data_IF_792519576429
#
_entry.id   IF_792519576429
#
_cell.length_a   1.000
_cell.length_b   1.000
_cell.length_c   1.000
_cell.angle_alpha   90.00
_cell.angle_beta   90.00
_cell.angle_gamma   90.00
#
_symmetry.space_group_name_H-M   'P 1'
#
loop_
_entity.id
_entity.type
_entity.pdbx_description
1 polymer ?
#
# COMPACT_ATOMS: atom_id res chain seq x y z
N UNK A 1 -16.48 -16.18 9.38
CA UNK A 1 -16.39 -14.87 9.58
C UNK A 1 -15.97 -14.38 8.10
N UNK A 2 -15.83 -13.84 7.55
CA UNK A 2 -15.63 -12.93 6.29
C UNK A 2 -14.08 -12.61 6.62
N UNK A 3 -12.62 -13.13 6.39
CA UNK A 3 -11.56 -11.83 6.63
C UNK A 3 -12.21 -10.65 5.87
N UNK A 4 -12.07 -9.70 6.36
CA UNK A 4 -12.50 -8.15 5.44
C UNK A 4 -11.35 -8.06 4.63
N UNK A 5 -11.04 -8.54 3.50
CA UNK A 5 -10.10 -8.46 2.75
C UNK A 5 -10.06 -6.71 2.45
N UNK A 6 -9.26 -6.19 3.35
CA UNK A 6 -8.53 -4.54 2.90
C UNK A 6 -8.43 -4.81 1.25
N UNK A 7 -8.99 -3.46 0.96
CA UNK A 7 -9.63 -3.55 -0.97
C UNK A 7 -7.85 -3.64 -1.52
N UNK A 8 -6.94 -2.88 -0.51
CA UNK A 8 -5.58 -2.36 -1.11
C UNK A 8 -4.58 -3.60 -1.07
N UNK A 9 -4.75 -3.84 0.61
CA UNK A 9 -3.71 -5.13 0.72
C UNK A 9 -3.67 -6.43 0.89
N UNK A 10 -5.36 -6.38 0.92
CA UNK A 10 -5.94 -7.99 0.87
C UNK A 10 -5.68 -8.93 2.46
N UNK A 11 -5.18 -9.78 2.44
CA UNK A 11 -5.07 -10.43 3.70
C UNK A 11 -4.21 -9.91 4.73
N UNK A 12 -3.68 -8.82 4.63
CA UNK A 12 -2.84 -8.14 5.11
C UNK A 12 -3.18 -6.61 6.21
N UNK A 13 -2.70 -6.39 7.27
CA UNK A 13 -3.85 -5.21 7.83
C UNK A 13 -2.48 -4.20 7.43
N UNK A 14 -3.47 -2.76 7.25
CA UNK A 14 -3.06 -1.94 6.65
C UNK A 14 -2.11 -1.10 7.57
N UNK A 15 -2.39 -1.37 8.90
CA UNK A 15 -1.56 -0.61 9.78
C UNK A 15 -0.21 -1.27 9.94
N UNK A 16 -0.08 -2.21 9.48
CA UNK A 16 1.36 -3.32 9.01
C UNK A 16 2.29 -2.78 7.92
N UNK A 17 1.13 -2.38 6.90
CA UNK A 17 1.68 -1.98 5.39
C UNK A 17 2.30 -0.52 5.46
N UNK A 18 3.72 0.28 5.03
CA UNK A 18 4.19 1.06 5.00
C UNK A 18 4.70 1.66 3.74
N UNK A 19 4.47 2.71 3.43
CA UNK A 19 4.67 2.98 1.69
C UNK A 19 5.74 3.25 2.19
N UNK A 20 6.77 2.47 0.92
CA UNK A 20 8.11 3.01 0.94
C UNK A 20 8.85 4.23 -0.34
N UNK A 21 8.09 4.83 -1.06
CA UNK A 21 8.33 5.77 -1.93
C UNK A 21 6.92 7.02 -2.02
N UNK A 22 8.00 7.89 -2.42
CA UNK A 22 6.76 9.35 -2.74
C UNK A 22 7.40 9.93 -1.42
N UNK A 23 6.21 11.26 -1.25
CA UNK A 23 6.46 12.03 0.06
C UNK A 23 5.54 11.48 1.45
N UNK A 24 4.73 10.27 1.23
CA UNK A 24 4.67 9.23 2.33
C UNK A 24 5.80 8.43 2.47
N UNK A 25 6.73 8.24 2.02
CA UNK A 25 7.64 7.25 2.34
C UNK A 25 7.63 6.87 3.96
N UNK A 26 7.08 6.15 4.99
CA UNK A 26 7.77 5.32 5.83
C UNK A 26 5.92 5.57 6.83
N UNK A 27 4.88 6.13 6.08
CA UNK A 27 3.44 6.10 6.63
C UNK A 27 2.73 5.07 6.41
N UNK A 28 2.06 4.33 7.26
CA UNK A 28 1.03 3.07 6.84
C UNK A 28 -0.13 3.76 6.54
N UNK A 29 -0.02 2.95 5.73
CA UNK A 29 -1.46 2.35 4.44
C UNK A 29 -2.87 3.23 5.32
N UNK A 30 -3.32 2.44 6.45
CA UNK A 30 -3.95 2.90 7.35
C UNK A 30 -4.47 4.59 7.67
N UNK A 31 -2.96 5.09 8.07
CA UNK A 31 -2.42 6.59 8.21
C UNK A 31 -2.41 7.14 7.29
N UNK A 32 -2.45 6.78 6.04
CA UNK A 32 -2.74 7.35 4.63
C UNK A 32 -4.44 7.31 4.59
N UNK A 33 -4.88 6.47 4.89
CA UNK A 33 -6.62 6.38 4.63
C UNK A 33 -6.56 7.40 5.31
N UNK A 34 -7.20 7.44 6.80
CA UNK A 34 -7.56 8.48 7.73
C UNK A 34 -7.06 9.81 7.28
N UNK A 35 -6.17 10.62 6.95
CA UNK A 35 -5.31 11.87 6.55
C UNK A 35 -5.20 12.18 5.48
N UNK A 36 -4.95 11.43 4.26
CA UNK A 36 -5.35 11.74 2.87
C UNK A 36 -5.62 10.50 1.87
N UNK A 37 -7.20 10.32 1.53
CA UNK A 37 -8.00 9.86 1.37
C UNK A 37 -7.83 9.65 -0.57
N UNK A 38 -7.34 10.59 -0.85
CA UNK A 38 -6.84 10.94 -2.31
C UNK A 38 -5.74 9.96 -2.64
N UNK A 39 -4.76 9.94 -1.64
CA UNK A 39 -3.86 9.25 -2.02
C UNK A 39 -3.94 7.48 -1.65
N UNK A 40 -5.40 7.56 -0.93
CA UNK A 40 -5.23 5.66 -0.50
C UNK A 40 -6.35 5.55 -1.70
N UNK A 41 -6.77 6.11 -2.74
CA UNK A 41 -7.27 6.45 -4.09
C UNK A 41 -6.98 5.57 -5.28
N UNK A 42 -5.52 6.92 -4.93
CA UNK A 42 -4.25 6.74 -5.89
C UNK A 42 -3.96 5.15 -6.02
N UNK A 43 -3.67 4.92 -4.63
CA UNK A 43 -3.05 3.22 -4.40
C UNK A 43 -3.73 1.99 -4.47
N UNK A 44 -4.69 2.79 -4.62
CA UNK A 44 -6.00 1.28 -5.39
C UNK A 44 -5.60 1.36 -6.64
N UNK A 45 -5.87 2.24 -7.48
CA UNK A 45 -5.59 2.49 -8.89
C UNK A 45 -4.24 1.65 -9.36
N UNK A 46 -3.19 1.95 -8.72
CA UNK A 46 -2.12 1.07 -8.53
C UNK A 46 -2.14 -0.27 -7.83
N UNK A 47 -3.10 -0.83 -7.55
CA UNK A 47 -3.08 -1.77 -7.16
C UNK A 47 -3.90 -2.85 -8.37
N UNK A 48 -4.88 -1.74 -8.51
CA UNK A 48 -6.00 -2.42 -10.10
C UNK A 48 -4.93 -2.79 -11.34
N UNK A 49 -4.12 -1.61 -11.45
CA UNK A 49 -3.22 -1.59 -12.84
C UNK A 49 -2.27 -2.65 -12.31
N UNK A 50 -1.85 -3.31 -11.65
CA UNK A 50 -0.96 -4.08 -11.22
C UNK A 50 0.28 -4.23 -11.03
N UNK A 51 0.68 -2.52 -10.92
CA UNK A 51 1.97 -1.32 -10.95
C UNK A 51 2.31 -1.47 -9.41
N UNK A 52 1.67 -2.05 -7.96
CA UNK A 52 2.08 -2.11 -6.77
C UNK A 52 2.46 -3.33 -6.33
N UNK A 53 3.54 -3.91 -5.53
CA UNK A 53 3.72 -4.79 -4.67
C UNK A 53 3.91 -4.70 -3.26
N UNK A 54 3.65 -5.54 -2.43
CA UNK A 54 3.91 -5.64 -1.06
C UNK A 54 4.78 -7.03 -0.47
N UNK A 55 6.19 -6.36 0.28
CA UNK A 55 6.95 -7.15 0.33
C UNK A 55 7.22 -6.80 2.58
N UNK A 56 7.41 -7.84 2.58
CA UNK A 56 7.43 -8.37 4.20
C UNK A 56 9.11 -8.43 4.55
N UNK A 57 9.39 -7.21 5.15
CA UNK A 57 10.94 -7.41 5.67
C UNK A 57 10.91 -8.18 7.26
N UNK A 58 12.40 -8.48 7.55
CA UNK A 58 12.65 -9.14 8.75
C UNK A 58 12.16 -8.29 10.51
N UNK A 59 11.58 -6.95 10.39
CA UNK A 59 11.10 -6.20 11.12
C UNK A 59 9.59 -6.84 11.25
N UNK A 60 8.86 -7.50 10.51
CA UNK A 60 7.72 -7.74 10.43
C UNK A 60 6.91 -6.77 10.32
N UNK A 61 7.45 -5.84 9.50
CA UNK A 61 7.12 -4.57 8.53
C UNK A 61 6.09 -5.13 7.11
N UNK A 62 5.40 -4.47 6.46
CA UNK A 62 5.31 -4.56 4.80
C UNK A 62 5.40 -3.64 4.51
N UNK A 63 6.29 -3.44 3.30
CA UNK A 63 6.81 -2.44 2.21
C UNK A 63 5.96 -2.73 1.47
N UNK A 64 4.96 -1.14 0.65
CA UNK A 64 4.33 -0.84 -0.16
C UNK A 64 4.82 -0.38 -1.26
N UNK A 65 5.73 -0.92 -2.15
CA UNK A 65 6.30 -0.38 -3.53
C UNK A 65 5.44 0.05 -4.41
N UNK A 66 5.65 1.02 -5.29
CA UNK A 66 5.10 0.61 -6.24
C UNK A 66 6.39 0.41 -7.75
N UNK A 67 6.28 -0.18 -8.66
CA UNK A 67 6.80 -0.48 -9.88
C UNK A 67 6.73 1.11 -10.61
N UNK A 68 7.22 1.77 -10.87
CA UNK A 68 6.93 2.94 -11.98
C UNK A 68 7.55 1.76 -13.14
N UNK A 69 6.49 1.77 -13.91
CA UNK A 69 6.53 1.20 -15.26
C UNK A 69 6.95 2.60 -16.17
N UNK A 70 8.12 2.76 -16.13
CA UNK A 70 8.79 3.53 -17.26
C UNK A 70 8.42 2.66 -18.26
N UNK A 71 7.06 3.30 -18.91
CA UNK A 71 6.69 2.97 -20.56
C UNK A 71 7.94 3.82 -21.33
N UNK A 72 8.81 3.43 -22.01
CA UNK A 72 9.50 3.80 -23.23
C UNK A 72 9.05 4.13 -24.17
#
# INVERSE_FOLDING_TARGET
MAQEQSPLTGIIEEDKVVIDFGEFEGKSVLEIADTRPEYYQFLLEQKDSGNFSIRRTKDKIFRLYIHQTFLN
#
